data_IF_254148579826
#
_entry.id   IF_254148579826
#
_cell.length_a   1.000
_cell.length_b   1.000
_cell.length_c   1.000
_cell.angle_alpha   90.00
_cell.angle_beta   90.00
_cell.angle_gamma   90.00
#
_symmetry.space_group_name_H-M   'P 1'
#
loop_
_entity.id
_entity.type
_entity.pdbx_description
1 polymer ?
#
# COMPACT_ATOMS: atom_id res chain seq x y z
N UNK A 1 -37.47 -27.25 14.89
CA UNK A 1 -36.87 -25.77 15.35
C UNK A 1 -35.95 -25.77 15.55
N UNK A 2 -34.77 -24.77 14.91
CA UNK A 2 -33.58 -24.50 15.35
C UNK A 2 -33.60 -23.22 15.98
N UNK A 3 -33.45 -23.60 17.72
CA UNK A 3 -33.06 -22.39 18.31
C UNK A 3 -31.82 -21.59 18.23
N UNK A 4 -31.68 -20.48 17.27
CA UNK A 4 -30.95 -19.53 17.52
C UNK A 4 -31.03 -18.68 18.45
N UNK A 5 -29.74 -19.13 19.79
CA UNK A 5 -29.31 -18.16 20.58
C UNK A 5 -28.54 -16.66 20.60
N UNK A 6 -29.32 -15.93 20.24
CA UNK A 6 -28.95 -14.42 19.71
C UNK A 6 -27.81 -13.86 20.79
N UNK A 7 -27.85 -14.42 21.91
CA UNK A 7 -26.88 -13.72 22.66
C UNK A 7 -24.70 -14.67 22.81
N UNK A 8 -25.21 -15.96 21.76
CA UNK A 8 -23.70 -16.53 21.74
C UNK A 8 -23.70 -16.25 20.50
N UNK A 9 -24.16 -15.25 19.15
CA UNK A 9 -23.39 -14.62 17.90
C UNK A 9 -22.07 -13.99 18.14
N UNK A 10 -21.07 -14.97 17.58
CA UNK A 10 -19.77 -14.34 17.59
C UNK A 10 -19.46 -12.64 17.19
N UNK A 11 -20.43 -11.92 17.27
CA UNK A 11 -20.44 -10.65 17.14
C UNK A 11 -21.15 -9.55 18.38
N UNK A 12 -20.85 -10.01 19.40
CA UNK A 12 -21.05 -9.12 20.69
C UNK A 12 -20.32 -8.58 21.00
N UNK A 13 -20.54 -7.05 20.41
CA UNK A 13 -19.86 -6.02 20.95
C UNK A 13 -19.03 -5.78 21.91
N UNK A 14 -19.85 -6.31 23.47
CA UNK A 14 -19.59 -6.21 25.01
C UNK A 14 -18.70 -7.23 25.31
N UNK A 15 -18.44 -8.49 24.36
CA UNK A 15 -17.67 -9.42 24.95
C UNK A 15 -16.20 -8.94 25.17
N UNK A 16 -15.65 -9.42 26.68
CA UNK A 16 -14.30 -9.24 26.76
C UNK A 16 -13.33 -9.54 26.22
N UNK A 17 -12.82 -8.29 25.77
CA UNK A 17 -11.55 -8.62 24.41
C UNK A 17 -11.06 -10.11 25.34
N UNK A 18 -10.54 -11.43 24.78
CA UNK A 18 -9.39 -12.31 25.29
C UNK A 18 -8.65 -11.74 25.33
N UNK A 19 -7.66 -12.26 26.61
CA UNK A 19 -6.78 -11.70 26.97
C UNK A 19 -5.49 -12.70 26.31
N UNK A 20 -4.75 -11.52 25.47
CA UNK A 20 -3.40 -12.45 24.89
C UNK A 20 -2.04 -12.10 25.41
N UNK A 21 -1.75 -13.02 26.15
CA UNK A 21 -0.45 -13.22 27.00
C UNK A 21 0.72 -12.20 26.01
N UNK A 22 1.81 -12.06 26.54
CA UNK A 22 3.13 -11.14 26.40
C UNK A 22 3.07 -11.43 24.97
N UNK A 23 3.81 -12.77 24.29
CA UNK A 23 4.31 -13.09 23.83
C UNK A 23 3.10 -13.59 22.87
N UNK A 24 2.22 -13.60 22.57
CA UNK A 24 1.20 -13.92 21.89
C UNK A 24 1.04 -12.71 20.97
N UNK A 25 1.23 -11.27 21.92
CA UNK A 25 1.13 -9.82 21.46
C UNK A 25 2.03 -9.67 20.65
N UNK A 26 3.21 -9.70 20.63
CA UNK A 26 4.39 -9.96 20.18
C UNK A 26 4.27 -10.45 18.85
N UNK A 27 3.96 -11.84 18.71
CA UNK A 27 3.35 -12.46 17.93
C UNK A 27 2.49 -12.23 16.54
N UNK A 28 1.26 -11.52 16.99
CA UNK A 28 0.62 -10.76 16.34
C UNK A 28 1.28 -9.52 15.77
N UNK A 29 1.32 -8.65 16.91
CA UNK A 29 2.26 -7.48 15.80
C UNK A 29 3.20 -7.52 14.85
N UNK A 30 4.18 -8.75 15.00
CA UNK A 30 5.47 -8.91 14.16
C UNK A 30 4.18 -9.26 12.77
N UNK A 31 3.68 -10.34 12.36
CA UNK A 31 2.71 -10.71 12.02
C UNK A 31 1.77 -9.67 11.21
N UNK A 32 1.15 -8.59 12.12
CA UNK A 32 0.74 -7.06 11.30
C UNK A 32 1.67 -6.26 10.60
N UNK A 33 2.85 -6.11 11.01
CA UNK A 33 3.88 -5.35 10.47
C UNK A 33 4.22 -6.15 9.46
N UNK A 34 4.39 -7.80 9.03
CA UNK A 34 5.04 -8.70 8.06
C UNK A 34 4.06 -8.00 6.35
N UNK A 35 2.81 -8.26 7.15
CA UNK A 35 1.23 -7.90 6.09
C UNK A 35 1.50 -6.38 5.42
N UNK A 36 1.70 -5.49 6.93
CA UNK A 36 1.87 -3.97 6.08
C UNK A 36 2.80 -3.93 5.19
N UNK A 37 4.15 -4.57 5.50
CA UNK A 37 5.45 -4.39 4.38
C UNK A 37 4.90 -5.49 3.20
N UNK A 38 3.96 -6.27 3.25
CA UNK A 38 3.75 -6.98 2.16
C UNK A 38 3.08 -6.19 1.18
N UNK A 39 1.94 -5.55 1.54
CA UNK A 39 1.05 -4.59 1.33
C UNK A 39 1.47 -3.62 0.81
N UNK A 40 2.24 -2.97 0.97
CA UNK A 40 3.37 -1.63 0.54
C UNK A 40 4.42 -2.22 -0.63
N UNK A 41 4.71 -3.42 -0.54
CA UNK A 41 5.35 -4.11 -1.67
C UNK A 41 4.21 -4.08 -3.10
N UNK A 42 2.95 -4.40 -2.55
CA UNK A 42 1.94 -4.48 -3.56
C UNK A 42 1.56 -2.76 -3.98
N UNK A 43 1.67 -2.07 -3.24
CA UNK A 43 1.18 -0.65 -3.51
C UNK A 43 2.23 -0.08 -4.49
N UNK A 44 3.67 -0.54 -4.24
CA UNK A 44 4.80 -0.07 -5.13
C UNK A 44 4.86 -0.77 -6.55
N UNK A 45 4.28 -1.64 -6.74
CA UNK A 45 4.15 -2.15 -7.69
C UNK A 45 3.25 -1.90 -8.68
N UNK A 46 1.96 -1.29 -8.06
CA UNK A 46 1.40 -0.91 -8.30
C UNK A 46 1.24 0.81 -9.06
N UNK A 47 1.89 1.39 -8.26
CA UNK A 47 2.07 2.91 -8.91
C UNK A 47 3.48 2.52 -9.91
N UNK A 48 4.20 1.81 -9.99
CA UNK A 48 5.15 1.63 -11.07
C UNK A 48 4.67 1.45 -12.58
N UNK A 49 3.29 0.20 -12.51
CA UNK A 49 2.73 -0.23 -13.39
C UNK A 49 2.01 1.09 -14.21
N UNK A 50 1.05 1.89 -13.35
CA UNK A 50 0.52 3.32 -13.35
C UNK A 50 1.40 4.24 -14.12
N UNK A 51 2.61 4.69 -13.19
CA UNK A 51 4.01 5.23 -14.06
C UNK A 51 4.21 5.21 -15.69
N UNK A 52 4.22 3.48 -15.98
CA UNK A 52 4.77 3.30 -16.83
C UNK A 52 3.50 3.30 -18.19
N UNK A 53 2.07 3.33 -17.90
CA UNK A 53 0.92 3.21 -18.36
C UNK A 53 0.92 4.32 -18.53
N UNK A 54 1.20 4.92 -17.96
CA UNK A 54 0.89 6.93 -18.04
C UNK A 54 2.06 7.36 -19.13
N UNK A 55 3.33 6.78 -18.94
CA UNK A 55 4.44 7.33 -19.94
C UNK A 55 4.46 6.76 -21.64
N UNK A 56 3.70 5.68 -21.47
CA UNK A 56 3.25 4.69 -22.80
C UNK A 56 1.96 5.73 -23.28
N UNK A 57 1.16 6.16 -22.46
CA UNK A 57 0.20 7.09 -23.26
C UNK A 57 0.74 8.68 -23.34
N UNK A 58 1.89 8.80 -22.70
CA UNK A 58 2.29 10.48 -23.27
C UNK A 58 2.79 10.24 -25.04
N UNK A 59 3.61 8.88 -24.95
CA UNK A 59 4.31 8.76 -25.92
C UNK A 59 3.50 8.66 -27.10
N UNK A 60 2.16 7.60 -26.94
CA UNK A 60 1.41 7.38 -27.75
C UNK A 60 0.15 8.51 -28.79
N UNK A 61 0.25 9.46 -27.85
CA UNK A 61 -0.34 11.17 -27.90
C UNK A 61 0.55 11.33 -29.52
N UNK A 62 -0.56 12.06 -30.08
CA UNK A 62 0.30 12.74 -31.74
C UNK A 62 0.28 13.88 -31.18
N UNK A 63 1.91 14.47 -31.46
CA UNK A 63 2.49 15.56 -31.17
C UNK A 63 1.36 16.57 -31.25
N UNK A 64 1.06 17.01 -29.86
CA UNK A 64 0.12 18.01 -29.82
C UNK A 64 0.92 19.65 -30.16
N UNK A 65 1.08 19.78 -30.87
CA UNK A 65 2.35 21.56 -30.61
C UNK A 65 2.14 22.31 -29.44
N UNK A 66 1.31 21.73 -28.67
CA UNK A 66 0.89 22.56 -27.42
C UNK A 66 0.25 21.52 -26.73
N UNK A 67 1.54 20.86 -25.77
CA UNK A 67 0.92 20.30 -24.66
C UNK A 67 -0.27 21.12 -23.98
N UNK A 68 -1.88 20.43 -23.76
CA UNK A 68 -2.14 21.11 -23.00
C UNK A 68 -2.09 21.17 -21.07
N UNK A 69 -2.71 22.11 -20.66
CA UNK A 69 -1.90 22.09 -18.90
C UNK A 69 -2.05 20.74 -18.37
N UNK A 70 -3.14 19.97 -19.13
CA UNK A 70 -3.16 18.92 -17.93
C UNK A 70 -1.77 17.31 -18.69
N UNK A 71 -1.26 17.94 -19.55
CA UNK A 71 -0.38 17.11 -20.22
C UNK A 71 1.04 17.15 -19.27
N UNK A 72 1.31 18.95 -19.02
CA UNK A 72 2.43 19.21 -18.26
C UNK A 72 2.25 18.74 -16.28
N UNK A 73 0.80 19.09 -16.25
CA UNK A 73 0.94 18.74 -14.95
C UNK A 73 0.17 17.29 -14.60
N UNK A 74 0.64 16.12 -15.52
CA UNK A 74 0.84 14.51 -15.43
C UNK A 74 1.77 14.54 -15.53
N UNK A 75 2.91 14.90 -16.08
CA UNK A 75 4.27 14.64 -16.78
C UNK A 75 5.06 15.31 -15.04
N UNK A 76 4.65 16.08 -14.34
CA UNK A 76 5.33 16.81 -13.03
C UNK A 76 4.85 15.70 -12.50
N UNK A 77 3.44 15.14 -11.89
CA UNK A 77 2.78 14.12 -11.40
C UNK A 77 4.00 13.10 -11.33
N UNK A 78 3.92 12.63 -12.69
CA UNK A 78 4.76 11.07 -13.01
C UNK A 78 6.13 11.54 -12.29
N UNK A 79 7.14 12.70 -12.37
CA UNK A 79 8.33 13.24 -12.05
C UNK A 79 8.35 13.04 -10.83
N UNK A 80 7.39 13.17 -9.81
CA UNK A 80 7.28 13.76 -7.92
C UNK A 80 7.24 12.23 -7.82
N UNK A 81 6.10 11.15 -8.42
CA UNK A 81 6.22 9.80 -8.13
C UNK A 81 7.60 8.84 -8.00
N UNK A 82 8.27 8.84 -9.30
CA UNK A 82 9.59 8.39 -9.57
C UNK A 82 10.51 8.79 -8.33
N UNK A 83 10.41 9.95 -7.89
CA UNK A 83 11.36 10.57 -7.05
C UNK A 83 11.09 10.00 -5.55
N UNK A 84 9.74 9.70 -4.94
CA UNK A 84 9.26 9.05 -4.00
C UNK A 84 9.77 7.51 -4.11
N UNK A 85 9.56 7.69 -4.89
CA UNK A 85 9.60 5.82 -5.50
C UNK A 85 11.26 4.97 -5.14
N UNK A 86 12.25 6.25 -5.93
CA UNK A 86 13.53 6.33 -5.71
C UNK A 86 14.14 6.52 -4.50
N UNK A 87 13.61 7.62 -3.44
CA UNK A 87 13.90 7.66 -2.48
C UNK A 87 13.15 6.05 -1.20
N UNK A 88 12.05 5.95 -1.47
CA UNK A 88 11.76 4.66 -0.88
C UNK A 88 12.18 3.38 -1.33
N UNK A 89 13.21 3.02 -2.45
CA UNK A 89 13.96 1.69 -2.54
C UNK A 89 15.54 2.41 -1.40
N UNK A 90 16.29 3.85 -1.68
CA UNK A 90 17.52 3.95 -0.74
C UNK A 90 17.18 3.64 0.43
N UNK A 91 15.97 3.99 1.04
CA UNK A 91 15.31 3.98 2.82
C UNK A 91 15.62 2.57 3.23
N UNK A 92 15.17 1.69 2.38
CA UNK A 92 15.11 0.06 2.80
C UNK A 92 16.14 -0.49 2.55
N UNK A 93 17.28 -0.20 1.39
CA UNK A 93 18.81 -0.61 1.24
C UNK A 93 19.41 -0.54 2.92
N UNK A 94 19.30 0.99 3.35
CA UNK A 94 20.27 1.22 4.50
C UNK A 94 19.74 0.43 5.95
N UNK A 95 18.14 0.34 5.89
CA UNK A 95 17.78 -0.46 6.96
C UNK A 95 18.39 -2.05 7.28
N UNK A 96 18.44 -2.91 5.60
CA UNK A 96 19.04 -3.60 5.88
C UNK A 96 20.21 -3.97 6.22
N UNK A 97 21.32 -2.93 5.81
CA UNK A 97 22.79 -3.24 6.25
C UNK A 97 22.82 -2.76 7.68
N UNK A 98 21.98 -2.61 8.64
CA UNK A 98 22.07 -2.52 9.98
C UNK A 98 21.59 -3.54 10.75
N UNK A 99 21.12 -4.10 9.95
CA UNK A 99 20.69 -5.56 10.63
C UNK A 99 21.66 -6.69 10.50
#
# INVERSE_FOLDING_TARGET
MIFRRPELEKDNPIAPEPYVGPRRRLAMARAAALKNEADAGKMKEALQALVRAAARFLREQPNVSKPGKNLVALRDAIAKADEVLAADTRSKGLRKARR
#
